data_IF_091918259896
#
_entry.id   IF_091918259896
#
_cell.length_a   1.000
_cell.length_b   1.000
_cell.length_c   1.000
_cell.angle_alpha   90.00
_cell.angle_beta   90.00
_cell.angle_gamma   90.00
#
_symmetry.space_group_name_H-M   'P 1'
#
loop_
_entity.id
_entity.type
_entity.pdbx_description
1 polymer ?
#
# COMPACT_ATOMS: atom_id res chain seq x y z
N UNK A 1 6.81 8.20 -9.38
CA UNK A 1 7.46 9.65 -8.60
C UNK A 1 8.13 8.53 -7.35
N UNK A 2 9.17 9.15 -7.11
CA UNK A 2 9.95 9.57 -5.78
C UNK A 2 9.47 10.00 -4.57
N UNK A 3 9.22 9.17 -3.05
CA UNK A 3 9.00 9.35 -1.99
C UNK A 3 10.53 8.85 -1.35
N UNK A 4 11.10 10.02 -0.56
CA UNK A 4 12.50 9.75 0.75
C UNK A 4 13.72 8.96 -0.27
N UNK A 5 13.16 9.19 -1.57
CA UNK A 5 14.50 7.87 -2.64
C UNK A 5 13.79 6.76 -3.17
N UNK A 6 12.60 6.33 -2.66
CA UNK A 6 12.22 5.44 -2.69
C UNK A 6 11.14 5.62 -4.05
N UNK A 7 11.34 4.91 -5.15
CA UNK A 7 10.78 4.64 -6.48
C UNK A 7 9.29 4.27 -6.33
N UNK A 8 8.10 4.59 -6.58
CA UNK A 8 6.83 4.51 -6.21
C UNK A 8 5.74 4.60 -7.70
N UNK A 9 5.55 3.71 -8.25
CA UNK A 9 4.53 3.36 -9.45
C UNK A 9 3.06 3.35 -8.63
N UNK A 10 2.90 4.41 -9.32
CA UNK A 10 1.41 4.78 -8.39
C UNK A 10 0.27 4.56 -9.69
N UNK A 11 -1.07 4.03 -9.65
CA UNK A 11 -1.78 3.83 -10.93
C UNK A 11 -3.67 4.05 -9.73
N UNK A 12 -4.06 5.39 -11.10
CA UNK A 12 -5.38 5.04 -10.59
C UNK A 12 -5.98 4.86 -11.64
N UNK A 13 -7.56 3.99 -11.21
CA UNK A 13 -8.45 4.03 -12.82
C UNK A 13 -9.79 5.54 -12.92
N UNK A 14 -9.87 5.49 -14.17
CA UNK A 14 -10.19 6.95 -14.15
C UNK A 14 -12.15 6.90 -13.91
N UNK A 15 -12.39 5.68 -14.08
CA UNK A 15 -14.24 5.43 -13.82
C UNK A 15 -14.50 5.08 -12.29
N UNK A 16 -13.27 3.92 -12.03
CA UNK A 16 -13.63 3.29 -10.43
C UNK A 16 -12.91 3.81 -9.53
N UNK A 17 -11.91 4.86 -9.90
CA UNK A 17 -10.71 5.62 -8.57
C UNK A 17 -10.62 4.45 -7.98
N UNK A 18 -10.08 3.41 -8.05
CA UNK A 18 -9.53 2.72 -7.28
C UNK A 18 -8.01 2.62 -8.02
N UNK A 19 -6.96 2.63 -6.87
CA UNK A 19 -5.77 3.22 -6.54
C UNK A 19 -5.11 1.91 -6.43
N UNK A 20 -3.55 1.48 -7.17
CA UNK A 20 -2.34 1.24 -6.57
C UNK A 20 -1.58 1.93 -6.10
N UNK A 21 -0.59 1.43 -5.42
CA UNK A 21 0.65 1.34 -4.84
C UNK A 21 1.65 0.40 -5.07
N UNK A 22 3.00 0.51 -5.48
CA UNK A 22 3.84 -0.47 -5.67
C UNK A 22 5.42 -0.27 -5.74
N UNK A 23 6.32 -0.73 -5.36
CA UNK A 23 7.59 -0.29 -4.81
C UNK A 23 8.64 -1.15 -6.18
N UNK A 24 8.90 -0.97 -7.36
CA UNK A 24 9.19 -2.09 -7.71
C UNK A 24 10.99 -1.36 -7.46
N UNK A 25 12.35 -2.45 -7.20
CA UNK A 25 13.63 -2.21 -7.26
C UNK A 25 14.34 -1.32 -8.25
N UNK A 26 13.83 -1.83 -9.15
CA UNK A 26 14.48 -0.48 -10.64
C UNK A 26 13.12 -0.15 -11.44
N UNK A 27 13.68 0.80 -12.54
CA UNK A 27 12.31 1.36 -13.82
C UNK A 27 12.69 0.13 -14.93
N UNK A 28 13.38 -0.88 -14.44
CA UNK A 28 13.42 -1.81 -15.85
C UNK A 28 11.94 -2.09 -16.70
N UNK A 29 11.88 -2.47 -17.50
CA UNK A 29 10.98 -2.83 -18.34
C UNK A 29 10.16 -4.05 -17.65
N UNK A 30 11.19 -5.37 -16.77
CA UNK A 30 10.46 -6.24 -16.46
C UNK A 30 9.61 -5.99 -15.57
N UNK A 31 9.87 -4.91 -14.50
CA UNK A 31 9.82 -4.25 -13.05
C UNK A 31 8.37 -3.82 -13.22
N UNK A 32 7.84 -2.98 -14.43
CA UNK A 32 6.95 -1.91 -14.85
C UNK A 32 5.85 -3.00 -15.10
N UNK A 33 6.33 -4.05 -16.02
CA UNK A 33 5.63 -5.35 -16.33
C UNK A 33 4.57 -6.41 -15.24
N UNK A 34 5.95 -6.68 -14.53
CA UNK A 34 5.39 -6.65 -13.17
C UNK A 34 4.08 -6.28 -12.54
N UNK A 35 4.35 -5.19 -11.97
CA UNK A 35 3.47 -4.05 -11.58
C UNK A 35 2.36 -3.93 -12.40
N UNK A 36 2.44 -4.12 -13.68
CA UNK A 36 1.21 -3.69 -14.48
C UNK A 36 0.29 -5.33 -14.41
N UNK A 37 0.93 -6.13 -14.75
CA UNK A 37 0.05 -7.91 -14.41
C UNK A 37 -0.40 -7.99 -13.21
N UNK A 38 0.36 -7.60 -11.92
CA UNK A 38 -0.82 -7.37 -10.96
C UNK A 38 -1.77 -6.56 -10.80
N UNK A 39 -1.79 -5.42 -11.36
CA UNK A 39 -2.68 -4.73 -11.12
C UNK A 39 -3.97 -5.07 -12.52
N UNK A 40 -3.59 -5.71 -13.64
CA UNK A 40 -4.61 -6.39 -14.39
C UNK A 40 -5.28 -7.26 -13.88
N UNK A 41 -4.63 -8.04 -12.47
CA UNK A 41 -4.81 -9.85 -12.04
C UNK A 41 -5.61 -8.79 -10.79
N UNK A 42 -5.62 -7.91 -10.55
CA UNK A 42 -6.72 -7.23 -9.54
C UNK A 42 -8.01 -7.16 -10.58
N UNK A 43 -7.80 -6.36 -11.27
CA UNK A 43 -9.16 -6.09 -12.14
C UNK A 43 -10.05 -7.49 -12.79
N UNK A 44 -9.10 -8.34 -13.43
CA UNK A 44 -9.50 -9.56 -13.72
C UNK A 44 -10.12 -10.65 -12.83
N UNK A 45 -9.92 -10.35 -12.14
CA UNK A 45 -10.31 -11.07 -10.67
C UNK A 45 -12.34 -11.02 -10.06
N UNK A 46 -12.31 -9.66 -10.90
CA UNK A 46 -14.02 -9.54 -11.18
C UNK A 46 -14.17 -9.40 -12.22
N UNK A 47 -13.82 -9.70 -13.43
CA UNK A 47 -14.47 -9.42 -14.39
C UNK A 47 -13.64 -8.42 -15.77
N UNK A 48 -13.20 -7.34 -14.85
CA UNK A 48 -12.90 -5.76 -15.73
C UNK A 48 -11.52 -6.33 -16.85
N UNK A 49 -11.56 -5.58 -17.43
CA UNK A 49 -10.55 -5.11 -18.58
C UNK A 49 -9.65 -3.91 -18.22
N UNK A 50 -8.61 -3.87 -18.64
CA UNK A 50 -8.14 -2.55 -18.45
C UNK A 50 -7.66 -2.89 -20.35
N UNK A 51 -8.60 -1.47 -20.58
CA UNK A 51 -8.70 -1.59 -22.10
C UNK A 51 -7.59 -0.02 -22.65
N UNK A 52 -7.39 0.71 -21.72
CA UNK A 52 -6.61 1.99 -22.21
C UNK A 52 -5.28 2.10 -20.72
N UNK A 53 -4.09 2.56 -20.87
CA UNK A 53 -3.45 3.06 -19.98
C UNK A 53 -2.95 4.11 -20.63
N UNK A 54 -2.91 5.35 -19.59
CA UNK A 54 -2.71 6.31 -19.52
C UNK A 54 -1.22 6.78 -19.06
N UNK A 55 0.02 7.12 -19.40
CA UNK A 55 1.38 7.21 -18.49
C UNK A 55 2.10 8.35 -18.99
N UNK A 56 3.28 7.94 -18.56
CA UNK A 56 4.47 9.62 -19.05
C UNK A 56 5.12 8.26 -19.54
N UNK A 57 6.57 8.63 -20.61
CA UNK A 57 7.30 8.49 -21.79
C UNK A 57 7.71 7.21 -21.04
N UNK A 58 7.90 6.99 -19.46
CA UNK A 58 8.33 5.73 -19.35
C UNK A 58 8.02 4.39 -19.86
N UNK A 59 6.36 4.49 -19.99
CA UNK A 59 5.66 3.59 -20.40
C UNK A 59 5.89 2.91 -21.43
N UNK A 60 6.93 4.04 -22.66
CA UNK A 60 6.67 3.36 -23.87
C UNK A 60 7.38 2.45 -24.32
N UNK A 61 8.28 1.40 -23.15
CA UNK A 61 8.79 0.61 -23.46
C UNK A 61 8.13 -0.82 -23.11
N UNK A 62 7.41 -0.82 -22.66
CA UNK A 62 6.35 -2.36 -22.45
C UNK A 62 5.15 -1.82 -23.53
N UNK A 63 4.77 -1.08 -24.40
CA UNK A 63 3.74 -0.68 -25.18
C UNK A 63 3.52 -1.99 -25.78
N UNK A 64 4.19 -3.58 -27.00
CA UNK A 64 4.19 -4.15 -27.47
C UNK A 64 3.76 -5.29 -26.33
N UNK A 65 4.18 -5.18 -25.30
CA UNK A 65 4.15 -5.99 -24.33
C UNK A 65 2.19 -6.35 -23.35
N UNK A 66 2.15 -5.39 -23.41
CA UNK A 66 0.47 -5.01 -22.82
C UNK A 66 -0.40 -4.80 -23.67
N UNK A 67 -0.61 -5.42 -24.93
CA UNK A 67 -1.75 -5.59 -25.72
C UNK A 67 -2.35 -6.60 -25.46
N UNK A 68 -3.78 -6.39 -25.72
CA UNK A 68 -4.25 -5.32 -26.56
C UNK A 68 -4.80 -4.25 -25.78
N UNK A 69 -4.24 -3.94 -24.12
CA UNK A 69 -4.14 -2.73 -23.72
C UNK A 69 -3.64 -1.64 -24.56
N UNK A 70 -4.29 -0.48 -25.01
CA UNK A 70 -3.87 0.59 -25.61
C UNK A 70 -2.83 1.69 -25.00
N UNK A 71 -1.58 1.83 -25.15
CA UNK A 71 -1.29 2.74 -24.13
C UNK A 71 -1.30 4.01 -25.09
N UNK A 72 -1.36 5.44 -24.11
CA UNK A 72 -1.53 6.57 -24.55
C UNK A 72 -0.50 7.39 -23.40
N UNK A 73 0.53 7.80 -24.20
CA UNK A 73 1.60 8.00 -23.80
C UNK A 73 1.03 9.76 -23.67
N UNK A 74 1.50 10.21 -22.49
CA UNK A 74 1.36 12.15 -22.15
C UNK A 74 2.28 12.59 -23.35
N UNK A 75 2.42 13.68 -23.59
CA UNK A 75 3.34 14.54 -24.64
C UNK A 75 3.94 15.23 -23.17
N UNK A 76 5.29 15.69 -23.81
CA UNK A 76 6.82 16.39 -23.36
C UNK A 76 5.67 17.48 -22.77
N UNK A 77 5.48 17.66 -21.11
CA UNK A 77 5.12 18.82 -20.60
C UNK A 77 3.59 18.78 -20.54
N UNK A 78 3.03 17.17 -21.27
CA UNK A 78 1.13 16.94 -20.46
C UNK A 78 1.26 16.18 -19.18
N UNK A 79 0.75 16.49 -18.92
CA UNK A 79 0.60 16.04 -17.23
C UNK A 79 -0.76 15.12 -17.19
N UNK A 80 -0.96 14.22 -16.63
CA UNK A 80 -2.29 13.23 -16.37
C UNK A 80 -2.45 14.04 -14.57
N UNK A 81 -3.52 14.82 -14.81
CA UNK A 81 -3.57 15.50 -13.51
C UNK A 81 -4.56 14.80 -12.73
N UNK A 82 -5.18 13.76 -12.91
CA UNK A 82 -6.03 12.60 -12.26
C UNK A 82 -5.19 11.98 -11.32
N UNK A 83 -3.76 11.65 -12.16
CA UNK A 83 -2.56 10.72 -11.62
C UNK A 83 -2.42 11.99 -10.55
N UNK A 84 -1.67 12.77 -11.06
CA UNK A 84 -0.87 13.86 -9.81
C UNK A 84 -2.04 13.81 -8.68
N UNK A 85 -2.93 14.45 -8.69
CA UNK A 85 -3.91 14.89 -7.90
C UNK A 85 -3.94 13.66 -6.99
N UNK A 86 -3.86 12.36 -7.39
CA UNK A 86 -4.17 11.33 -6.73
C UNK A 86 -3.07 11.03 -5.65
N UNK A 87 -1.29 11.29 -6.39
CA UNK A 87 -0.03 11.31 -6.12
C UNK A 87 0.16 12.29 -5.05
N UNK A 88 -0.50 13.28 -4.89
CA UNK A 88 -0.39 14.81 -4.44
C UNK A 88 -1.41 14.50 -2.64
N UNK A 89 -2.82 13.90 -3.16
CA UNK A 89 -3.08 13.33 -1.59
C UNK A 89 -2.50 12.08 -1.04
N UNK A 90 -2.35 11.59 -1.46
CA UNK A 90 -1.57 9.78 -0.87
C UNK A 90 0.04 10.53 -0.07
N UNK A 91 0.86 11.37 -0.54
CA UNK A 91 1.69 12.29 -0.25
C UNK A 91 1.36 13.24 1.01
N UNK A 92 0.10 13.61 1.00
CA UNK A 92 -0.26 14.37 2.20
C UNK A 92 -0.64 13.74 3.41
N UNK A 93 -1.31 12.40 2.80
CA UNK A 93 -2.06 11.84 4.31
C UNK A 93 -0.78 10.80 4.53
N UNK A 94 0.39 11.07 3.92
CA UNK A 94 1.23 9.69 3.99
C UNK A 94 2.01 11.01 4.84
N UNK A 95 2.31 12.51 4.75
CA UNK A 95 2.89 13.00 5.65
C UNK A 95 2.43 13.38 6.90
N UNK A 96 0.69 13.84 6.61
CA UNK A 96 0.10 13.75 8.25
C UNK A 96 0.48 12.39 8.77
N UNK A 97 0.65 11.12 8.82
CA UNK A 97 0.99 10.20 9.03
C UNK A 97 1.78 10.11 9.78
N UNK A 98 3.33 10.81 8.97
CA UNK A 98 4.73 10.69 9.87
C UNK A 98 4.89 11.76 10.70
N UNK A 99 4.00 12.83 10.66
CA UNK A 99 4.06 13.53 11.91
C UNK A 99 3.04 13.08 13.18
N UNK A 100 2.71 12.07 13.01
CA UNK A 100 1.82 11.71 14.33
C UNK A 100 2.41 10.45 14.96
N UNK A 101 3.40 9.83 14.31
CA UNK A 101 4.55 8.99 14.91
C UNK A 101 5.75 10.09 15.72
N UNK A 102 5.94 9.28 17.11
CA UNK A 102 7.18 9.99 17.62
C UNK A 102 8.68 9.36 17.29
N UNK A 103 8.73 8.65 16.26
CA UNK A 103 10.21 8.69 15.64
C UNK A 103 11.12 9.68 15.54
N UNK A 104 12.08 9.60 15.28
CA UNK A 104 12.81 10.29 15.05
C UNK A 104 13.77 9.97 13.55
N UNK A 105 13.81 8.89 13.18
CA UNK A 105 13.84 8.31 11.77
C UNK A 105 13.12 6.98 11.66
N UNK A 106 12.53 7.32 10.12
CA UNK A 106 11.67 6.45 9.78
C UNK A 106 11.85 5.07 8.83
N UNK A 107 12.29 4.05 9.06
CA UNK A 107 13.01 3.09 7.74
C UNK A 107 11.83 3.09 6.84
N UNK A 108 12.78 2.66 5.78
CA UNK A 108 12.03 2.75 4.20
C UNK A 108 10.60 1.54 4.50
N UNK A 109 10.57 0.73 4.80
CA UNK A 109 9.92 -0.10 5.42
C UNK A 109 8.21 0.46 6.21
N UNK A 110 9.19 1.34 7.00
CA UNK A 110 7.69 2.06 7.38
C UNK A 110 6.90 3.42 6.42
N UNK A 111 7.90 3.90 5.67
CA UNK A 111 7.50 4.98 4.65
C UNK A 111 6.63 3.99 3.46
N UNK A 112 7.30 2.69 3.31
CA UNK A 112 6.09 2.22 1.96
C UNK A 112 5.35 1.72 2.98
N UNK A 113 4.95 0.98 4.21
CA UNK A 113 3.63 0.76 4.79
C UNK A 113 2.70 2.33 5.04
N UNK A 114 3.44 2.92 5.09
CA UNK A 114 2.57 4.31 5.33
C UNK A 114 1.63 4.73 4.18
N UNK A 115 2.70 4.39 2.49
CA UNK A 115 2.19 4.48 1.55
C UNK A 115 0.64 3.43 1.22
N UNK A 116 0.76 2.42 1.69
CA UNK A 116 0.33 1.79 1.11
C UNK A 116 -0.92 1.23 2.46
N UNK A 117 -0.80 1.60 3.68
CA UNK A 117 -2.09 2.39 4.55
C UNK A 117 -2.73 3.20 3.84
N UNK A 118 -2.30 4.84 3.49
CA UNK A 118 -3.00 5.89 2.58
C UNK A 118 -3.95 5.47 1.67
N UNK A 119 -3.37 4.41 0.38
CA UNK A 119 -4.06 4.17 -0.44
C UNK A 119 -5.03 2.86 -0.49
N UNK A 120 -4.91 2.14 0.84
CA UNK A 120 -5.77 0.91 0.87
C UNK A 120 -6.83 2.19 1.58
N UNK A 121 -6.88 2.91 2.78
CA UNK A 121 -8.02 3.98 2.86
C UNK A 121 -8.70 4.89 2.00
N UNK A 122 -7.68 5.38 0.84
CA UNK A 122 -8.26 5.99 -0.14
C UNK A 122 -9.04 5.44 -1.17
N UNK A 123 -8.73 4.02 -0.71
CA UNK A 123 -10.62 2.31 -1.68
C UNK A 123 -11.36 2.72 -0.85
N UNK A 124 -10.90 2.39 0.48
CA UNK A 124 -12.03 2.45 1.37
C UNK A 124 -13.67 2.86 1.40
N UNK A 125 -13.12 4.40 0.55
CA UNK A 125 -14.55 4.72 0.85
C UNK A 125 -15.29 5.38 -0.39
N UNK A 126 -16.44 5.57 -0.72
CA UNK A 126 -16.86 5.90 -2.27
C UNK A 126 -16.14 7.23 -2.52
N UNK A 127 -16.13 7.57 -3.51
CA UNK A 127 -15.78 8.87 -4.51
C UNK A 127 -16.89 9.71 -5.29
N UNK A 128 -16.83 11.01 -4.85
CA UNK A 128 -17.84 11.94 -6.40
C UNK A 128 -17.39 11.32 -7.43
N UNK A 129 -16.08 11.08 -8.01
CA UNK A 129 -15.56 10.59 -9.40
C UNK A 129 -15.72 9.76 -9.46
N UNK A 130 -16.70 8.14 -8.59
CA UNK A 130 -16.38 6.82 -8.93
C UNK A 130 -17.68 6.70 -9.50
N UNK A 131 -17.88 5.84 -10.65
CA UNK A 131 -19.24 5.31 -10.68
C UNK A 131 -20.44 5.00 -10.23
N UNK A 132 -20.38 4.74 -8.74
CA UNK A 132 -21.00 4.47 -7.73
C UNK A 132 -20.81 5.47 -6.37
N UNK A 133 -22.22 6.30 -5.72
CA UNK A 133 -21.97 7.09 -4.77
C UNK A 133 -21.90 6.19 -3.49
N UNK A 134 -22.22 5.41 -3.56
CA UNK A 134 -22.46 4.28 -2.40
C UNK A 134 -21.59 3.13 -2.18
N UNK A 135 -21.09 2.81 -3.13
CA UNK A 135 -19.93 1.66 -3.13
C UNK A 135 -18.25 1.96 -3.37
N UNK A 136 -17.48 1.93 -2.43
CA UNK A 136 -15.98 2.13 -2.37
C UNK A 136 -15.44 1.65 -3.33
N UNK A 137 -13.92 2.07 -4.28
CA UNK A 137 -13.19 1.47 -4.96
C UNK A 137 -13.01 -0.02 -4.57
N UNK A 138 -13.01 -0.26 -3.50
CA UNK A 138 -12.59 -1.44 -2.96
C UNK A 138 -13.65 -2.79 -3.17
N UNK A 139 -15.22 -1.90 -2.81
CA UNK A 139 -16.10 -3.11 -3.05
C UNK A 139 -16.17 -3.58 -4.29
N UNK A 140 -16.23 -2.41 -5.29
CA UNK A 140 -15.96 -2.29 -6.98
C UNK A 140 -15.29 -3.66 -7.47
N UNK A 141 -14.39 -2.95 -7.37
CA UNK A 141 -12.97 -3.88 -7.90
C UNK A 141 -11.68 -5.25 -6.99
N UNK A 142 -12.31 -5.53 -5.83
CA UNK A 142 -11.88 -6.21 -4.72
C UNK A 142 -12.97 -6.94 -4.99
N UNK A 143 -14.26 -6.88 -5.18
CA UNK A 143 -15.07 -7.79 -4.71
C UNK A 143 -14.87 -7.67 -2.55
N UNK A 144 -14.41 -7.00 -1.92
CA UNK A 144 -14.46 -7.18 -0.96
C UNK A 144 -15.34 -5.92 0.06
N UNK A 145 -16.24 -6.47 0.95
CA UNK A 145 -17.14 -5.57 1.95
C UNK A 145 -16.34 -4.43 2.66
N UNK A 146 -17.38 -3.76 3.10
CA UNK A 146 -16.69 -2.38 3.82
C UNK A 146 -15.98 -2.49 4.59
N UNK A 147 -14.96 -1.45 4.58
CA UNK A 147 -13.52 -1.89 6.42
C UNK A 147 -14.56 -1.53 7.15
N UNK A 148 -14.50 -2.97 8.25
CA UNK A 148 -15.11 -3.40 9.32
C UNK A 148 -13.89 -2.54 10.12
N UNK A 149 -14.36 -1.20 10.55
CA UNK A 149 -13.41 -0.52 11.71
C UNK A 149 -12.84 -1.11 13.01
N UNK A 150 -13.79 -2.30 13.37
CA UNK A 150 -13.18 -3.06 14.62
C UNK A 150 -12.05 -3.60 14.05
N UNK A 151 -11.81 -3.72 13.46
CA UNK A 151 -10.60 -4.33 12.46
C UNK A 151 -9.11 -3.62 12.48
N UNK A 152 -9.63 -2.11 12.52
CA UNK A 152 -8.46 -1.23 12.58
C UNK A 152 -8.04 -1.11 14.09
N UNK A 153 -7.39 -2.00 14.73
CA UNK A 153 -7.06 -2.66 15.92
C UNK A 153 -6.18 -1.52 16.32
N UNK A 154 -5.28 -1.19 15.33
CA UNK A 154 -4.33 -0.38 16.39
C UNK A 154 -3.64 0.93 15.18
N UNK A 155 -2.66 1.84 16.00
CA UNK A 155 -2.38 2.98 14.90
C UNK A 155 -1.08 2.50 14.58
N UNK A 156 -0.71 3.44 13.14
CA UNK A 156 0.27 2.93 12.31
C UNK A 156 1.58 3.82 13.62
N UNK A 157 2.10 2.68 13.57
CA UNK A 157 3.65 2.90 14.18
C UNK A 157 3.57 2.09 15.81
N UNK A 158 2.50 2.09 16.37
CA UNK A 158 2.00 1.34 17.67
C UNK A 158 3.17 0.46 17.70
N UNK A 159 3.93 0.46 18.80
CA UNK A 159 4.43 -0.44 19.42
C UNK A 159 3.87 -1.21 20.42
N UNK A 160 4.30 -2.59 20.42
CA UNK A 160 4.12 -4.12 20.79
C UNK A 160 4.72 -4.86 20.67
N UNK A 161 4.01 -5.94 21.06
CA UNK A 161 4.98 -7.38 21.05
C UNK A 161 3.80 -8.12 19.93
N UNK A 162 4.73 -8.77 19.04
CA UNK A 162 3.80 -9.87 17.72
C UNK A 162 4.65 -11.15 18.22
N UNK A 163 3.03 -11.84 18.42
CA UNK A 163 3.37 -13.44 19.01
C UNK A 163 3.58 -14.00 17.19
N UNK A 164 4.91 -14.85 17.74
CA UNK A 164 5.26 -15.98 16.39
C UNK A 164 4.46 -16.61 16.20
N UNK A 165 3.68 -17.17 15.32
CA UNK A 165 3.14 -18.36 14.91
C UNK A 165 4.35 -19.65 14.75
N UNK A 166 4.92 -19.74 15.78
CA UNK A 166 5.84 -20.80 16.00
C UNK A 166 5.06 -22.36 16.01
N UNK A 167 5.40 -23.24 15.27
CA UNK A 167 5.34 -24.99 15.98
C UNK A 167 5.67 -24.84 17.58
N UNK A 168 4.58 -25.43 18.41
CA UNK A 168 5.00 -25.45 19.82
C UNK A 168 6.10 -26.28 19.80
N UNK A 169 7.05 -25.67 20.27
CA UNK A 169 8.18 -26.16 21.53
C UNK A 169 8.24 -26.22 22.60
N UNK A 170 8.88 -27.46 23.23
CA UNK A 170 9.25 -27.59 24.37
C UNK A 170 10.22 -27.14 24.96
N UNK A 171 10.73 -25.50 24.42
CA UNK A 171 11.73 -24.43 24.76
C UNK A 171 11.28 -23.55 25.48
N UNK A 172 11.91 -22.88 26.66
CA UNK A 172 11.30 -21.72 27.29
C UNK A 172 11.86 -20.43 26.77
N UNK A 173 12.35 -20.70 24.85
CA UNK A 173 12.27 -19.42 23.80
C UNK A 173 11.16 -18.29 24.21
N UNK A 174 11.21 -17.22 24.10
CA UNK A 174 10.20 -16.27 23.71
C UNK A 174 9.63 -16.34 22.75
N UNK A 175 8.28 -16.10 22.63
CA UNK A 175 7.23 -16.21 21.89
C UNK A 175 6.84 -15.21 21.36
N UNK A 176 7.75 -13.85 21.10
CA UNK A 176 7.07 -13.15 21.00
C UNK A 176 7.77 -11.55 20.54
N UNK A 177 7.72 -10.91 19.37
CA UNK A 177 8.94 -10.41 18.88
C UNK A 177 8.26 -8.68 19.11
N UNK A 178 8.71 -8.13 19.50
CA UNK A 178 9.22 -6.55 19.41
C UNK A 178 8.52 -5.57 18.01
N UNK A 179 7.68 -5.15 18.22
CA UNK A 179 7.57 -5.03 16.26
C UNK A 179 6.49 -3.58 16.08
N UNK A 180 6.50 -2.56 14.95
CA UNK A 180 5.22 -1.86 15.17
C UNK A 180 4.41 -1.84 14.16
N UNK A 181 3.20 -1.50 14.45
CA UNK A 181 1.93 -2.16 13.61
C UNK A 181 2.29 -0.86 12.57
N UNK A 182 1.53 -1.66 11.13
CA UNK A 182 1.89 -0.45 9.61
C UNK A 182 0.59 -0.41 9.20
N UNK A 183 0.04 -1.58 8.94
CA UNK A 183 -1.57 -1.42 8.17
C UNK A 183 -1.93 -2.88 7.81
N UNK A 184 -3.59 -3.28 8.28
CA UNK A 184 -4.36 -3.92 8.05
C UNK A 184 -3.88 -4.42 7.07
N UNK A 185 -4.20 -6.30 6.63
CA UNK A 185 -4.24 -6.90 5.67
C UNK A 185 -5.12 -7.73 5.42
N UNK A 186 -5.75 -7.85 4.52
CA UNK A 186 -7.44 -8.86 4.18
C UNK A 186 -8.28 -8.19 4.84
N UNK A 187 -9.62 -9.42 5.45
CA UNK A 187 -10.75 -8.93 6.28
C UNK A 187 -10.49 -10.02 7.35
N UNK A 188 -9.59 -10.77 7.80
CA UNK A 188 -9.20 -11.73 8.79
C UNK A 188 -8.46 -11.43 9.98
N UNK A 189 -8.45 -10.17 9.69
CA UNK A 189 -7.66 -9.27 11.31
C UNK A 189 -6.24 -9.32 11.12
N UNK A 190 -5.99 -9.87 9.94
CA UNK A 190 -4.00 -10.25 9.88
C UNK A 190 -4.03 -8.43 9.94
N UNK A 191 -2.36 -8.26 10.12
CA UNK A 191 -1.91 -6.91 9.88
C UNK A 191 -0.31 -7.44 9.84
N UNK A 192 0.19 -6.17 9.15
CA UNK A 192 1.69 -5.87 9.11
C UNK A 192 2.61 -5.23 9.71
N UNK A 193 3.46 -5.67 10.39
CA UNK A 193 4.17 -4.94 11.29
C UNK A 193 5.67 -4.77 10.68
N UNK A 194 6.48 -3.90 11.31
CA UNK A 194 7.51 -3.94 11.50
C UNK A 194 8.65 -4.43 11.97
N UNK A 195 9.10 -5.60 12.09
CA UNK A 195 10.15 -6.16 13.48
C UNK A 195 11.26 -5.54 13.18
N UNK A 196 10.99 -5.15 14.61
CA UNK A 196 12.50 -4.12 15.70
C UNK A 196 13.62 -5.00 15.36
N UNK A 197 13.33 -6.17 15.05
CA UNK A 197 14.58 -7.28 15.40
C UNK A 197 15.17 -7.23 14.22
N UNK A 198 14.70 -7.10 13.02
CA UNK A 198 15.06 -7.81 11.68
C UNK A 198 14.62 -6.69 10.56
N UNK A 199 14.49 -5.20 10.68
CA UNK A 199 13.78 -4.40 10.49
C UNK A 199 13.20 -4.70 8.93
N UNK A 200 12.39 -5.84 9.05
CA UNK A 200 11.63 -6.07 8.03
C UNK A 200 10.09 -6.33 8.77
N UNK A 201 9.67 -6.13 7.35
CA UNK A 201 8.02 -6.23 7.55
C UNK A 201 7.97 -7.64 7.75
N UNK A 202 6.78 -7.58 8.74
CA UNK A 202 6.09 -9.41 9.24
C UNK A 202 4.98 -9.24 9.26
N UNK A 203 4.31 -10.73 9.14
CA UNK A 203 2.62 -10.56 9.43
C UNK A 203 2.54 -11.52 10.53
N UNK A 204 1.12 -10.43 11.27
CA UNK A 204 0.74 -11.68 12.36
C UNK A 204 -0.69 -11.27 12.44
N UNK A 205 -1.28 -11.80 13.82
CA UNK A 205 -2.70 -11.49 14.32
C UNK A 205 -3.17 -11.26 15.58
N UNK A 206 -1.74 -11.83 16.17
CA UNK A 206 -1.95 -11.65 17.41
C UNK A 206 -0.98 -10.62 17.93
N UNK A 207 -1.19 -9.43 18.23
CA UNK A 207 -0.37 -8.02 18.81
C UNK A 207 -0.96 -7.51 20.42
N UNK A 208 0.33 -7.37 20.82
CA UNK A 208 -0.08 -6.68 21.95
C UNK A 208 0.75 -5.47 22.28
N UNK A 209 -0.42 -4.61 22.23
CA UNK A 209 0.60 -2.95 22.28
C UNK A 209 0.93 -2.80 23.67
N UNK A 210 2.22 -2.19 23.38
CA UNK A 210 2.62 -1.61 24.72
C UNK A 210 2.87 -0.49 24.91
N UNK A 211 3.33 0.35 25.93
CA UNK A 211 4.05 1.65 26.20
C UNK A 211 5.31 1.92 25.10
N UNK A 212 5.17 2.80 24.51
CA UNK A 212 6.49 3.30 23.59
C UNK A 212 7.08 3.31 24.91
N UNK A 213 8.89 2.83 24.46
CA UNK A 213 10.26 3.60 25.45
C UNK A 213 10.87 4.00 24.41
N UNK A 214 11.87 4.78 25.54
CA UNK A 214 12.75 5.87 24.66
C UNK A 214 13.62 5.02 23.53
N UNK A 215 13.96 3.96 24.16
CA UNK A 215 15.01 2.98 23.04
C UNK A 215 14.31 2.77 22.32
N UNK A 216 13.12 2.41 22.04
CA UNK A 216 12.79 2.15 20.95
C UNK A 216 12.20 3.11 20.33
N UNK A 217 11.68 4.65 20.44
CA UNK A 217 12.35 5.85 19.32
C UNK A 217 13.61 6.21 19.13
N UNK A 218 14.44 5.85 19.64
CA UNK A 218 15.94 6.46 19.41
C UNK A 218 16.03 5.15 18.39
N UNK A 219 15.74 4.32 18.27
CA UNK A 219 16.11 2.95 17.37
C UNK A 219 15.58 3.15 15.90
#
# INVERSE_FOLDING_TARGET
FYVNGIAVLHTISNCLTFRSVDFPDSRSEAQIMHVFNEVKRIYGARGFKIVDLHGDNEFAKIQVQILPTNLTLAAANEHVGTVERSVRTMKESSRAGLHSIPYKQVPIAMVKGLLKYATMLQNAFPTKSCISDTLSPRNIVQGLPNIDFANLKYEFGEYGELSEDSTVTNTQAGRTKGALALYPRGQQGSWAFLSLSTGREVHGRTFTPLPITDEVIAR
#
